data_IF_382038796915
#
_entry.id   IF_382038796915
#
_cell.length_a   1.000
_cell.length_b   1.000
_cell.length_c   1.000
_cell.angle_alpha   90.00
_cell.angle_beta   90.00
_cell.angle_gamma   90.00
#
_symmetry.space_group_name_H-M   'P 1'
#
loop_
_entity.id
_entity.type
_entity.pdbx_description
1 polymer ?
#
# COMPACT_ATOMS: atom_id res chain seq x y z
N UNK A 1 -46.11 31.18 -16.60
CA UNK A 1 -45.29 30.63 -17.69
C UNK A 1 -43.68 30.97 -17.30
N UNK A 2 -43.21 30.48 -18.01
CA UNK A 2 -43.20 29.38 -17.97
C UNK A 2 -41.26 28.56 -17.44
N UNK A 3 -41.65 27.15 -17.77
CA UNK A 3 -40.78 26.21 -17.63
C UNK A 3 -40.30 25.79 -19.17
N UNK A 4 -38.46 25.82 -19.19
CA UNK A 4 -38.01 24.82 -20.29
C UNK A 4 -36.53 25.14 -19.63
N UNK A 5 -36.16 24.09 -19.44
CA UNK A 5 -35.94 22.63 -20.18
C UNK A 5 -34.96 23.15 -21.29
N UNK A 6 -33.09 23.09 -21.06
CA UNK A 6 -32.28 21.95 -21.73
C UNK A 6 -31.30 22.01 -21.13
N UNK A 7 -31.09 20.45 -20.70
CA UNK A 7 -31.26 18.73 -21.34
C UNK A 7 -29.99 18.96 -22.67
N UNK A 8 -29.05 17.50 -22.43
CA UNK A 8 -28.34 17.10 -23.34
C UNK A 8 -27.00 17.84 -23.22
N UNK A 9 -25.75 17.40 -22.74
CA UNK A 9 -25.23 16.09 -23.02
C UNK A 9 -24.39 15.36 -21.74
N UNK A 10 -25.08 14.68 -20.78
CA UNK A 10 -23.49 13.95 -20.36
C UNK A 10 -23.19 12.40 -21.79
N UNK A 11 -21.81 12.74 -21.78
CA UNK A 11 -21.34 11.37 -22.26
C UNK A 11 -21.19 10.36 -21.58
N UNK A 12 -21.83 9.11 -21.65
CA UNK A 12 -21.83 8.29 -21.25
C UNK A 12 -21.18 7.29 -21.59
N UNK A 13 -19.54 7.49 -20.91
CA UNK A 13 -18.80 6.56 -21.12
C UNK A 13 -18.92 5.02 -20.88
N UNK A 14 -19.06 4.18 -21.66
CA UNK A 14 -19.60 2.73 -21.62
C UNK A 14 -18.28 1.99 -19.98
N UNK A 15 -18.83 1.88 -19.07
CA UNK A 15 -18.54 0.49 -18.43
C UNK A 15 -18.23 -0.74 -18.79
N UNK A 16 -16.62 -0.86 -19.73
CA UNK A 16 -16.16 -1.98 -19.66
C UNK A 16 -15.85 -2.52 -18.07
N UNK A 17 -16.78 -3.64 -17.78
CA UNK A 17 -16.12 -4.28 -16.50
C UNK A 17 -14.98 -4.20 -15.77
N UNK A 18 -14.49 -3.65 -14.98
CA UNK A 18 -14.05 -4.22 -13.71
C UNK A 18 -14.59 -3.97 -12.36
N UNK A 19 -14.59 -5.61 -11.73
CA UNK A 19 -14.54 -5.67 -10.56
C UNK A 19 -13.59 -4.89 -9.59
N UNK A 20 -14.19 -4.03 -8.27
CA UNK A 20 -13.64 -3.39 -7.32
C UNK A 20 -14.48 -3.78 -6.28
N UNK A 21 -14.11 -3.43 -5.25
CA UNK A 21 -13.42 -2.18 -4.34
C UNK A 21 -12.43 -3.06 -3.23
N UNK A 22 -11.03 -2.00 -2.77
CA UNK A 22 -10.01 -1.23 -2.61
C UNK A 22 -8.89 -1.45 -2.88
N UNK A 23 -8.49 -2.19 -1.88
CA UNK A 23 -7.22 -2.15 -1.47
C UNK A 23 -5.79 -1.94 -2.45
N UNK A 24 -6.36 -2.80 -3.52
CA UNK A 24 -5.34 -2.33 -4.66
C UNK A 24 -4.92 -0.96 -4.88
N UNK A 25 -5.30 0.20 -4.15
CA UNK A 25 -5.01 1.37 -4.72
C UNK A 25 -3.39 1.74 -4.30
N UNK A 26 -2.63 1.11 -3.64
CA UNK A 26 -0.95 1.49 -3.46
C UNK A 26 -0.92 0.39 -4.55
N UNK A 27 -0.92 -0.76 -4.72
CA UNK A 27 -0.32 -1.28 -5.80
C UNK A 27 -0.25 -0.84 -7.26
N UNK A 28 -1.88 -0.37 -7.53
CA UNK A 28 -2.12 0.39 -9.00
C UNK A 28 -1.82 1.16 -8.58
N UNK A 29 -0.95 2.04 -7.72
CA UNK A 29 -0.37 3.22 -8.20
C UNK A 29 1.48 3.32 -8.72
N UNK A 30 1.96 1.86 -8.34
CA UNK A 30 2.75 1.25 -8.79
C UNK A 30 2.46 1.14 -10.18
N UNK A 31 1.22 0.10 -10.53
CA UNK A 31 0.81 0.18 -11.84
C UNK A 31 -0.46 1.23 -12.53
N UNK A 32 -0.07 2.57 -12.44
CA UNK A 32 -0.68 2.96 -13.15
C UNK A 32 -0.58 2.83 -14.53
N UNK A 33 -1.59 3.55 -15.61
CA UNK A 33 -1.83 2.85 -17.09
C UNK A 33 -0.54 3.74 -17.78
N UNK A 34 1.09 2.82 -17.27
CA UNK A 34 2.08 3.00 -18.01
C UNK A 34 1.83 3.13 -19.76
N UNK A 35 2.39 3.43 -20.19
CA UNK A 35 2.29 3.96 -21.82
C UNK A 35 2.39 2.27 -22.52
N UNK A 36 3.25 1.33 -21.80
CA UNK A 36 2.71 -0.32 -22.13
C UNK A 36 3.25 -0.43 -20.68
N UNK A 37 3.29 -2.12 -20.97
CA UNK A 37 3.80 -3.46 -20.27
C UNK A 37 4.86 -3.34 -19.55
N UNK A 38 5.65 -3.26 -21.06
CA UNK A 38 7.36 -2.79 -20.46
C UNK A 38 7.94 -1.89 -19.28
N UNK A 39 6.85 -0.62 -19.77
CA UNK A 39 7.54 0.70 -18.79
C UNK A 39 6.85 0.24 -17.23
N UNK A 40 5.53 -0.81 -17.10
CA UNK A 40 5.01 -1.20 -15.96
C UNK A 40 6.07 -2.60 -15.22
N UNK A 41 6.71 -3.47 -16.23
CA UNK A 41 7.96 -4.12 -15.76
C UNK A 41 8.94 -3.49 -15.22
N UNK A 42 9.37 -2.30 -15.88
CA UNK A 42 10.88 -1.65 -15.57
C UNK A 42 10.25 -0.78 -14.43
N UNK A 43 9.39 -0.43 -14.08
CA UNK A 43 8.87 0.37 -12.62
C UNK A 43 8.90 -0.06 -11.56
N UNK A 44 8.16 -1.81 -11.78
CA UNK A 44 8.35 -2.90 -10.96
C UNK A 44 9.76 -2.85 -10.63
N UNK A 45 10.67 -3.14 -11.60
CA UNK A 45 12.37 -3.57 -10.84
C UNK A 45 13.13 -2.92 -10.59
N UNK A 46 12.59 -1.28 -10.72
CA UNK A 46 13.19 -0.33 -10.16
C UNK A 46 12.64 -0.07 -8.69
N UNK A 47 11.52 0.08 -8.52
CA UNK A 47 11.00 -0.04 -7.07
C UNK A 47 11.32 -1.51 -6.52
N UNK A 48 11.90 -2.51 -6.61
CA UNK A 48 12.62 -3.80 -6.33
C UNK A 48 13.69 -3.25 -6.06
N UNK A 49 14.67 -2.77 -7.31
CA UNK A 49 16.19 -2.65 -7.17
C UNK A 49 16.79 -1.46 -7.28
N UNK A 50 16.35 -0.60 -7.57
CA UNK A 50 16.81 0.78 -7.57
C UNK A 50 17.22 1.72 -6.63
N UNK A 51 18.89 2.31 -6.36
CA UNK A 51 19.10 2.53 -5.37
C UNK A 51 18.46 4.48 -5.81
N UNK A 52 17.53 4.72 -4.45
CA UNK A 52 16.79 6.47 -5.07
C UNK A 52 17.30 7.42 -3.77
N UNK A 53 16.83 8.08 -3.77
CA UNK A 53 16.19 9.17 -2.22
C UNK A 53 15.01 9.50 -2.26
N UNK A 54 14.37 9.75 -1.01
CA UNK A 54 13.27 10.19 -0.79
C UNK A 54 12.81 11.04 -1.28
N UNK A 55 13.12 11.45 -2.03
CA UNK A 55 12.84 12.96 -2.72
C UNK A 55 12.23 12.11 -4.53
N UNK A 56 12.60 11.32 -4.57
CA UNK A 56 12.44 10.83 -6.19
C UNK A 56 10.85 9.99 -5.97
N UNK A 57 10.57 9.84 -7.12
CA UNK A 57 9.03 8.98 -7.37
C UNK A 57 8.83 7.33 -6.58
N UNK A 58 10.11 6.60 -6.97
CA UNK A 58 10.13 5.55 -5.99
C UNK A 58 10.60 5.52 -4.73
N UNK A 59 11.47 6.38 -4.28
CA UNK A 59 11.56 6.56 -2.98
C UNK A 59 10.65 6.91 -1.64
N UNK A 60 9.61 7.79 -2.90
CA UNK A 60 8.17 8.08 -1.81
C UNK A 60 6.68 7.23 -2.17
N UNK A 61 7.34 5.88 -3.18
CA UNK A 61 6.48 4.99 -3.14
C UNK A 61 7.22 4.04 -2.02
N UNK A 62 7.98 3.25 -1.84
CA UNK A 62 8.76 2.87 -0.83
C UNK A 62 8.11 3.83 0.47
N UNK A 63 8.24 4.80 0.42
CA UNK A 63 8.43 5.40 2.01
C UNK A 63 6.49 5.41 2.48
N UNK A 64 5.94 5.47 1.41
CA UNK A 64 4.26 5.50 1.38
C UNK A 64 3.50 3.90 2.06
N UNK A 65 4.58 2.92 1.03
CA UNK A 65 4.17 1.28 1.25
C UNK A 65 4.55 1.09 2.80
N UNK A 66 5.71 1.33 2.75
CA UNK A 66 5.91 1.13 4.72
C UNK A 66 5.24 1.92 5.77
N UNK A 67 4.90 3.45 5.22
CA UNK A 67 3.61 4.05 6.56
C UNK A 67 3.07 2.89 6.82
N UNK A 68 1.82 3.22 4.99
CA UNK A 68 0.46 2.65 5.03
C UNK A 68 0.86 0.50 5.65
N UNK A 69 1.66 0.53 5.32
CA UNK A 69 2.14 -1.44 6.40
C UNK A 69 2.20 -1.29 7.48
N UNK A 70 2.55 -0.26 8.02
CA UNK A 70 3.03 -0.12 9.89
C UNK A 70 1.42 0.09 10.40
N UNK A 71 0.65 1.14 9.95
CA UNK A 71 -0.62 1.61 9.62
C UNK A 71 -1.15 0.72 9.87
N UNK A 72 -1.09 -0.11 9.22
CA UNK A 72 -2.55 -1.42 8.52
C UNK A 72 -2.25 -2.32 9.84
N UNK A 73 -0.86 -2.57 10.21
CA UNK A 73 -0.63 -3.31 11.31
C UNK A 73 -1.14 -2.93 12.81
N UNK A 74 -0.49 -1.53 13.21
CA UNK A 74 -0.94 -1.31 13.83
C UNK A 74 -2.52 -1.11 14.15
N UNK A 75 -3.28 -0.80 13.24
CA UNK A 75 -5.10 -1.18 13.84
C UNK A 75 -5.31 -2.47 13.74
N UNK A 76 -4.88 -3.49 12.74
CA UNK A 76 -5.55 -4.71 13.29
C UNK A 76 -4.95 -5.52 14.72
N UNK A 77 -3.57 -5.35 14.95
CA UNK A 77 -3.20 -5.18 16.50
C UNK A 77 -3.57 -4.82 17.13
N UNK A 78 -3.94 -3.82 17.36
CA UNK A 78 -5.11 -2.95 18.43
C UNK A 78 -6.22 -3.00 18.22
N UNK A 79 -7.20 -3.86 17.68
CA UNK A 79 -8.08 -4.60 17.74
C UNK A 79 -8.58 -5.19 19.18
N UNK A 80 -9.09 -4.91 19.90
CA UNK A 80 -9.30 -5.91 21.26
C UNK A 80 -9.39 -7.54 21.04
N UNK A 81 -8.84 -8.17 22.02
CA UNK A 81 -8.74 -9.60 21.74
C UNK A 81 -10.48 -10.00 21.90
N UNK A 82 -11.12 -9.46 22.10
CA UNK A 82 -12.81 -9.71 22.78
C UNK A 82 -13.89 -9.20 21.28
N UNK A 83 -12.79 -8.38 19.97
CA UNK A 83 -13.72 -7.78 19.15
C UNK A 83 -14.44 -9.26 18.32
N UNK A 84 -15.75 -9.34 18.51
CA UNK A 84 -16.02 -9.91 17.47
C UNK A 84 -15.48 -10.10 16.23
N UNK A 85 -14.99 -9.16 15.53
CA UNK A 85 -14.28 -9.09 14.05
C UNK A 85 -13.11 -10.01 14.23
N UNK A 86 -12.64 -10.47 15.42
CA UNK A 86 -11.59 -11.45 15.85
C UNK A 86 -11.91 -12.67 15.54
N UNK A 87 -13.05 -13.59 15.73
CA UNK A 87 -13.90 -14.36 15.75
C UNK A 87 -14.79 -14.52 14.61
N UNK A 88 -14.87 -13.63 14.02
CA UNK A 88 -15.72 -13.47 12.52
C UNK A 88 -14.55 -13.44 11.36
N UNK A 89 -13.56 -12.91 11.61
CA UNK A 89 -12.45 -13.22 10.84
C UNK A 89 -11.04 -13.20 11.01
N UNK A 90 -10.78 -14.65 11.79
CA UNK A 90 -9.67 -14.83 11.98
C UNK A 90 -8.83 -14.94 11.16
N UNK A 91 -8.36 -15.32 10.34
CA UNK A 91 -8.02 -15.26 9.21
C UNK A 91 -7.13 -14.38 8.82
N UNK A 92 -7.78 -13.04 8.81
CA UNK A 92 -7.39 -11.46 8.81
C UNK A 92 -6.33 -11.30 10.07
N UNK A 93 -6.20 -11.52 11.08
CA UNK A 93 -5.41 -11.26 12.06
C UNK A 93 -4.51 -11.94 12.08
N UNK A 94 -4.61 -13.16 11.70
CA UNK A 94 -3.48 -14.52 11.39
C UNK A 94 -2.38 -13.63 10.87
N UNK A 95 -3.16 -13.24 9.39
CA UNK A 95 -2.24 -12.73 8.54
C UNK A 95 -1.30 -11.35 9.10
N UNK A 96 -2.23 -11.09 9.90
CA UNK A 96 -1.32 -9.72 10.68
C UNK A 96 0.04 -9.95 11.23
N UNK A 97 -0.20 -10.60 11.82
CA UNK A 97 0.86 -11.75 12.73
C UNK A 97 2.34 -12.05 12.12
N UNK A 98 1.65 -12.98 10.74
CA UNK A 98 2.84 -12.68 9.83
C UNK A 98 3.82 -11.28 9.33
N UNK A 99 3.10 -10.65 9.51
CA UNK A 99 3.81 -9.26 8.90
C UNK A 99 4.12 -8.16 10.24
N UNK A 100 4.19 -8.34 11.76
CA UNK A 100 4.60 -8.00 12.78
C UNK A 100 6.04 -7.73 12.44
N UNK A 101 7.02 -9.48 12.75
CA UNK A 101 8.10 -9.51 12.59
C UNK A 101 8.97 -8.74 11.37
N UNK A 102 8.00 -8.49 10.29
CA UNK A 102 8.64 -7.71 9.00
C UNK A 102 8.46 -6.25 9.47
N UNK A 103 7.37 -5.60 9.91
CA UNK A 103 7.73 -4.18 10.75
C UNK A 103 8.67 -3.68 11.79
N UNK A 104 8.48 -5.01 12.36
CA UNK A 104 9.48 -4.25 14.00
C UNK A 104 11.19 -4.37 13.26
N UNK A 105 11.51 -5.15 12.52
CA UNK A 105 13.10 -6.09 11.92
C UNK A 105 13.29 -4.34 11.05
N UNK A 106 11.87 -4.09 9.80
CA UNK A 106 12.34 -3.82 8.74
C UNK A 106 12.34 -1.59 8.81
N UNK A 107 11.08 -1.63 9.69
CA UNK A 107 10.03 -0.58 9.12
C UNK A 107 10.09 0.17 10.72
N UNK A 108 10.48 0.14 11.59
CA UNK A 108 10.49 1.07 13.26
C UNK A 108 11.41 1.95 13.10
N UNK A 109 12.56 2.13 12.86
CA UNK A 109 13.24 2.86 12.75
C UNK A 109 12.91 3.95 11.46
N UNK A 110 12.64 3.12 10.38
CA UNK A 110 12.66 3.91 9.13
C UNK A 110 11.27 4.80 9.16
N UNK A 111 10.17 4.58 9.74
CA UNK A 111 9.07 5.21 9.92
C UNK A 111 8.85 6.20 11.16
N UNK A 112 9.49 5.67 12.03
CA UNK A 112 9.69 6.90 13.64
C UNK A 112 9.45 8.17 13.02
N UNK A 113 8.58 8.94 13.76
CA UNK A 113 8.82 10.15 13.75
C UNK A 113 9.80 10.58 14.63
N UNK A 114 10.90 11.80 13.88
CA UNK A 114 12.29 12.03 15.40
C UNK A 114 11.35 12.98 15.60
N UNK A 115 11.46 12.69 17.09
CA UNK A 115 10.73 13.97 17.97
C UNK A 115 11.85 14.95 17.91
N UNK A 116 10.23 16.44 17.98
CA UNK A 116 10.76 17.64 18.15
C UNK A 116 12.30 18.34 17.37
N UNK A 117 12.82 17.80 16.73
CA UNK A 117 14.49 18.43 16.47
C UNK A 117 14.54 18.56 15.47
N UNK A 118 13.58 19.02 14.55
CA UNK A 118 13.41 19.77 12.68
C UNK A 118 13.77 18.61 11.69
N UNK A 119 14.14 17.29 12.07
CA UNK A 119 14.74 16.64 11.26
C UNK A 119 13.39 15.56 10.76
N UNK A 120 13.70 15.04 9.59
CA UNK A 120 12.56 14.59 8.48
C UNK A 120 12.63 13.13 8.82
N UNK A 121 11.68 12.33 8.79
CA UNK A 121 11.68 11.00 8.67
C UNK A 121 12.21 10.74 7.62
N UNK A 122 13.66 9.67 8.12
CA UNK A 122 14.50 9.09 6.95
C UNK A 122 13.90 8.74 5.66
N UNK A 123 13.14 8.07 5.43
CA UNK A 123 12.37 7.56 4.67
C UNK A 123 13.14 5.91 4.50
N UNK A 124 12.91 5.49 3.19
CA UNK A 124 13.03 4.09 2.57
C UNK A 124 14.53 3.91 2.46
N UNK A 125 15.34 5.55 2.47
CA UNK A 125 16.53 5.45 1.46
C UNK A 125 17.88 5.98 2.31
N UNK A 126 19.12 5.53 2.14
CA UNK A 126 19.96 5.85 0.87
C UNK A 126 21.22 4.93 0.93
N UNK A 127 21.40 4.25 0.08
CA UNK A 127 22.77 3.37 0.14
C UNK A 127 22.06 1.74 -0.70
N UNK A 128 23.15 1.16 -1.62
CA UNK A 128 22.93 0.08 -1.64
C UNK A 128 22.42 -1.37 -0.30
N UNK A 129 22.88 -0.58 0.98
CA UNK A 129 22.96 -1.46 1.95
C UNK A 129 21.01 -1.23 2.23
N UNK A 130 21.00 0.03 2.10
CA UNK A 130 19.26 0.11 2.53
C UNK A 130 18.33 -0.36 1.53
N UNK A 131 18.79 -0.84 0.29
CA UNK A 131 18.26 -1.37 -0.94
C UNK A 131 18.34 -2.45 -0.70
N UNK A 132 18.98 -3.38 0.14
CA UNK A 132 18.89 -4.64 0.27
C UNK A 132 18.55 -4.96 1.32
N UNK A 133 18.03 -4.73 2.58
CA UNK A 133 17.02 -4.44 3.68
C UNK A 133 15.57 -4.11 2.62
N UNK A 134 15.23 -3.25 1.69
CA UNK A 134 14.28 -3.34 1.17
C UNK A 134 13.65 -4.39 -0.05
N UNK A 135 14.56 -4.62 -0.27
CA UNK A 135 14.32 -6.14 -1.00
C UNK A 135 13.95 -7.29 -0.39
N UNK A 136 14.87 -7.32 0.54
CA UNK A 136 14.35 -8.79 2.06
C UNK A 136 12.88 -8.34 2.95
N UNK A 137 12.66 -7.05 3.03
CA UNK A 137 11.18 -6.86 3.42
C UNK A 137 10.36 -6.78 2.87
N UNK A 138 10.39 -6.14 1.30
CA UNK A 138 9.01 -5.96 -0.33
C UNK A 138 9.25 -7.38 -0.13
N UNK A 139 10.32 -8.36 -0.76
CA UNK A 139 9.67 -9.49 -0.79
C UNK A 139 8.86 -10.61 -0.21
N UNK A 140 9.43 -10.49 1.04
CA UNK A 140 8.71 -10.98 2.12
C UNK A 140 6.99 -10.32 2.50
N UNK A 141 7.65 -8.92 2.35
CA UNK A 141 6.24 -8.10 2.94
C UNK A 141 4.76 -8.54 1.42
N UNK A 142 5.45 -8.01 0.39
CA UNK A 142 4.41 -8.07 -0.42
C UNK A 142 3.65 -9.45 -0.83
N UNK A 143 3.87 -10.69 -0.78
CA UNK A 143 2.95 -12.02 -0.96
C UNK A 143 1.89 -12.17 0.54
N UNK A 144 2.13 -11.18 1.62
CA UNK A 144 1.30 -11.32 2.65
C UNK A 144 0.40 -10.08 2.75
N UNK A 145 0.93 -8.80 2.24
CA UNK A 145 0.23 -7.71 2.44
C UNK A 145 -1.00 -8.05 0.81
N UNK A 146 -1.14 -8.74 0.09
CA UNK A 146 -1.40 -9.41 -1.20
C UNK A 146 -2.44 -10.24 -0.84
N UNK A 147 -2.02 -11.51 -0.10
CA UNK A 147 -3.20 -12.35 0.62
C UNK A 147 -4.17 -11.16 1.80
N UNK A 148 -3.43 -10.30 2.29
CA UNK A 148 -4.07 -9.61 3.48
C UNK A 148 -5.52 -8.63 2.79
N UNK A 149 -4.82 -7.91 1.81
CA UNK A 149 -6.03 -7.64 0.61
C UNK A 149 -7.18 -8.43 0.42
N UNK A 150 -7.05 -9.55 -0.65
CA UNK A 150 -7.61 -10.55 -0.32
C UNK A 150 -8.52 -10.86 0.23
N UNK A 151 -7.79 -11.04 1.55
CA UNK A 151 -9.55 -11.20 2.71
C UNK A 151 -9.62 -10.35 2.94
N UNK A 152 -9.37 -9.12 2.75
CA UNK A 152 -10.57 -7.59 3.53
C UNK A 152 -11.23 -7.20 2.49
N UNK A 153 -10.79 -7.34 1.37
CA UNK A 153 -12.07 -7.09 -0.01
C UNK A 153 -12.98 -8.88 0.13
N UNK A 154 -12.61 -9.89 0.25
CA UNK A 154 -13.62 -11.07 0.25
C UNK A 154 -14.61 -10.55 1.61
N UNK A 155 -14.25 -9.92 2.54
CA UNK A 155 -15.24 -9.80 3.95
C UNK A 155 -15.54 -8.72 3.40
N UNK A 156 -15.74 -7.81 2.53
CA UNK A 156 -16.13 -6.43 2.23
C UNK A 156 -15.91 -5.32 2.93
N UNK A 157 -14.63 -5.32 3.48
CA UNK A 157 -13.95 -4.48 3.45
C UNK A 157 -12.87 -3.75 2.52
N UNK A 158 -13.10 -3.88 1.64
CA UNK A 158 -12.55 -3.38 0.20
C UNK A 158 -13.08 -2.35 -0.65
#
# INVERSE_FOLDING_TARGET
STSSKHSKRCHSIPLYGYPSPTTTTVIMYLGRPQASEEAAAQYLSAFDSLPAPPTTPIGRARTCTSICTSAIIHVLSSTPLSSPLRTEYPQIFEIVGALEPLRDRFLVEKVRPVGNEGNKTKGWEVGPEEVQDWKEFWGRAMPVLMELGMRLDDAGFG
#
